data_IF_140770032667
#
_entry.id   IF_140770032667
#
_cell.length_a   1.000
_cell.length_b   1.000
_cell.length_c   1.000
_cell.angle_alpha   90.00
_cell.angle_beta   90.00
_cell.angle_gamma   90.00
#
_symmetry.space_group_name_H-M   'P 1'
#
loop_
_entity.id
_entity.type
_entity.pdbx_description
1 polymer ?
#
# COMPACT_ATOMS: atom_id res chain seq x y z
N UNK A 1 0.74 9.24 9.02
CA UNK A 1 0.84 8.06 8.73
C UNK A 1 0.67 6.85 9.29
N UNK A 2 0.09 5.40 9.08
CA UNK A 2 -0.58 4.42 9.90
C UNK A 2 0.68 3.46 8.97
N UNK A 3 1.25 2.34 10.06
CA UNK A 3 2.04 1.29 9.11
C UNK A 3 1.20 0.37 9.73
N UNK A 4 1.33 -0.54 8.34
CA UNK A 4 0.48 -1.63 8.06
C UNK A 4 0.87 -2.94 8.18
N UNK A 5 2.17 -3.43 7.48
CA UNK A 5 2.90 -4.27 7.89
C UNK A 5 4.53 -3.65 7.84
N UNK A 6 5.06 -4.39 8.89
CA UNK A 6 6.95 -4.00 8.88
C UNK A 6 7.79 -5.30 9.23
N UNK A 7 7.58 -6.32 7.86
CA UNK A 7 8.18 -7.52 8.01
C UNK A 7 9.11 -7.64 7.76
N UNK A 8 9.90 -9.07 7.42
CA UNK A 8 11.15 -8.84 6.52
C UNK A 8 10.98 -8.72 5.15
N UNK A 9 10.49 -8.81 4.53
CA UNK A 9 9.90 -9.05 3.08
C UNK A 9 8.87 -7.89 2.42
N UNK A 10 8.30 -7.35 3.74
CA UNK A 10 7.31 -6.28 3.18
C UNK A 10 7.21 -5.09 4.09
N UNK A 11 7.53 -4.11 3.85
CA UNK A 11 6.66 -2.61 4.59
C UNK A 11 5.40 -2.18 3.46
N UNK A 12 4.63 -1.86 4.19
CA UNK A 12 3.24 -1.24 4.24
C UNK A 12 2.74 0.19 4.53
N UNK A 13 2.13 0.76 4.15
CA UNK A 13 2.10 2.03 5.27
C UNK A 13 0.91 3.04 4.60
N UNK A 14 -0.30 3.37 5.05
CA UNK A 14 -1.21 4.50 4.78
C UNK A 14 -0.96 5.65 5.10
N UNK A 15 -0.52 6.66 4.23
CA UNK A 15 -0.30 7.95 4.54
C UNK A 15 -1.71 8.76 4.30
N UNK A 16 -2.04 9.29 5.03
CA UNK A 16 -3.01 10.34 5.44
C UNK A 16 -4.70 9.98 4.57
N UNK A 17 -4.70 8.60 5.02
CA UNK A 17 -5.87 8.05 4.24
C UNK A 17 -5.54 8.12 2.83
N UNK A 18 -4.76 8.54 1.81
CA UNK A 18 -5.31 9.27 0.50
C UNK A 18 -3.90 8.30 -0.35
N UNK A 19 -2.68 7.51 0.49
CA UNK A 19 -1.65 7.03 -0.17
C UNK A 19 -1.77 5.51 0.31
N UNK A 20 -1.91 4.18 -0.24
CA UNK A 20 -0.93 2.94 0.41
C UNK A 20 -0.34 2.66 -0.58
N UNK A 21 0.65 2.53 -0.14
CA UNK A 21 2.29 2.08 -0.59
C UNK A 21 2.71 0.37 0.47
N UNK A 22 2.99 -0.10 -0.87
CA UNK A 22 3.44 -1.70 -0.37
C UNK A 22 5.50 -1.45 -0.30
N UNK A 23 6.20 -1.76 -0.17
CA UNK A 23 7.67 -2.03 -1.10
C UNK A 23 7.68 -3.24 0.01
N UNK A 24 8.68 -3.88 -1.15
CA UNK A 24 9.24 -5.53 -0.94
C UNK A 24 8.56 -6.63 -1.40
N UNK A 25 9.26 -8.14 -1.63
CA UNK A 25 8.65 -8.70 -2.75
C UNK A 25 7.27 -9.53 -1.64
N UNK A 26 6.91 -9.20 -0.40
CA UNK A 26 6.08 -9.69 0.05
C UNK A 26 4.60 -9.07 -0.08
N UNK A 27 3.39 -9.91 0.21
CA UNK A 27 2.17 -9.52 -0.14
C UNK A 27 1.45 -8.42 0.64
N UNK A 28 1.19 -6.97 -0.27
CA UNK A 28 0.07 -6.18 0.35
C UNK A 28 -0.58 -5.17 -0.54
N UNK A 29 -2.22 -5.43 0.23
CA UNK A 29 -3.47 -4.96 -0.60
C UNK A 29 -3.79 -3.74 0.13
N UNK A 30 -4.50 -2.17 -0.37
CA UNK A 30 -5.33 -1.78 0.63
C UNK A 30 -6.39 -2.41 1.30
N UNK A 31 -6.49 -1.85 2.16
CA UNK A 31 -8.04 -2.35 2.89
C UNK A 31 -9.18 -1.97 2.02
N UNK A 32 -10.04 -3.29 1.63
CA UNK A 32 -11.33 -3.18 0.80
C UNK A 32 -12.35 -2.80 1.98
N UNK A 33 -13.06 -1.64 1.59
CA UNK A 33 -13.49 -1.05 2.24
C UNK A 33 -14.38 0.50 2.24
N UNK A 34 -13.72 1.19 2.96
CA UNK A 34 -14.21 2.56 3.03
C UNK A 34 -14.06 3.51 1.68
N UNK A 35 -12.80 3.10 1.08
CA UNK A 35 -12.02 4.02 0.04
C UNK A 35 -11.91 3.53 -0.96
N UNK A 36 -12.74 3.60 -2.76
CA UNK A 36 -12.07 2.71 -3.60
C UNK A 36 -10.47 3.22 -4.23
N UNK A 37 -9.83 2.26 -3.80
CA UNK A 37 -8.40 2.31 -4.30
C UNK A 37 -8.26 1.93 -5.76
N UNK A 38 -7.37 3.08 -6.64
CA UNK A 38 -6.85 2.62 -7.52
C UNK A 38 -5.39 2.63 -7.75
N UNK A 39 -4.80 1.73 -8.52
CA UNK A 39 -3.57 1.28 -8.53
C UNK A 39 -3.17 2.94 -9.49
N UNK A 40 -2.03 3.35 -9.12
CA UNK A 40 -1.13 4.80 -9.80
C UNK A 40 -0.07 4.09 -9.94
N UNK A 41 0.70 3.47 -9.28
CA UNK A 41 1.79 2.85 -10.07
C UNK A 41 2.73 1.72 -9.23
N UNK A 42 3.36 0.85 -10.32
CA UNK A 42 3.99 -0.42 -9.91
C UNK A 42 5.50 -0.99 -10.36
N UNK A 43 6.02 -1.45 -9.74
CA UNK A 43 7.34 -2.03 -10.18
C UNK A 43 7.87 -3.45 -9.39
N UNK A 44 9.10 -3.69 -9.82
CA UNK A 44 9.44 -5.13 -9.33
C UNK A 44 9.26 -5.53 -8.29
N UNK A 45 8.86 -4.37 -7.31
CA UNK A 45 8.90 -4.70 -4.98
C UNK A 45 8.89 -3.43 -4.67
N UNK A 46 7.69 -2.62 -5.49
CA UNK A 46 7.01 -1.52 -5.10
C UNK A 46 5.39 -1.74 -5.71
N UNK A 47 4.62 -1.19 -4.86
CA UNK A 47 2.66 -0.84 -5.55
C UNK A 47 2.41 0.40 -4.80
N UNK A 48 1.46 0.99 -5.28
CA UNK A 48 0.98 2.64 -4.65
C UNK A 48 -0.25 2.74 -5.30
N UNK A 49 -1.13 2.72 -4.47
CA UNK A 49 -2.47 2.94 -4.73
C UNK A 49 -3.00 4.72 -4.07
N UNK A 50 -3.61 4.94 -4.62
CA UNK A 50 -4.57 6.52 -4.29
C UNK A 50 -6.14 6.28 -4.05
N UNK A 51 -6.71 6.79 -3.17
CA UNK A 51 -7.85 6.86 -2.80
C UNK A 51 -8.43 8.17 -3.73
N UNK A 52 -9.56 7.04 -4.72
CA UNK A 52 -10.69 8.29 -4.98
C UNK A 52 -11.36 8.85 -4.23
#
# INVERSE_FOLDING_TARGET
>A
VQINRAERDVYAATIDDKVVMKIGPGYHEPPRGSKNWILSLQGKDYQIWEAL
#
